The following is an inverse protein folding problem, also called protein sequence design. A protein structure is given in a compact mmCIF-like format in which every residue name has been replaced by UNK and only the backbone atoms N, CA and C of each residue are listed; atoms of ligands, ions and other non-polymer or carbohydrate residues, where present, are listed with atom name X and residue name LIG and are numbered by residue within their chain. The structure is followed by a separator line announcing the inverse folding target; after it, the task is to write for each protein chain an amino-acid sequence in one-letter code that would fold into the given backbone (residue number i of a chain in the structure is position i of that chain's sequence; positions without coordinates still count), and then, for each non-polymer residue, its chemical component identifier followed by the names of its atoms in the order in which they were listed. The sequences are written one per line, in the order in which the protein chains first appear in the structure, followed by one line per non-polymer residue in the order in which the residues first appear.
data_IF_691876385274
#
_entry.id   IF_691876385274
#
_cell.length_a   1.000
_cell.length_b   1.000
_cell.length_c   1.000
_cell.angle_alpha   90.00
_cell.angle_beta   90.00
_cell.angle_gamma   90.00
#
_symmetry.space_group_name_H-M   'P 1'
#
loop_
_entity.id
_entity.type
_entity.pdbx_description
1 polymer ?
#
# COMPACT_ATOMS: atom_id res chain seq x y z
N UNK A 1 38.71 43.83 14.02
CA UNK A 1 37.71 43.74 15.03
C UNK A 1 37.01 42.51 14.43
N UNK A 2 37.87 41.04 15.02
CA UNK A 2 37.39 39.68 14.31
C UNK A 2 35.81 39.37 15.59
N UNK A 3 35.19 39.35 15.03
CA UNK A 3 33.66 38.61 15.96
C UNK A 3 33.77 36.83 15.91
N UNK A 4 34.06 36.49 16.68
CA UNK A 4 33.91 35.04 17.69
C UNK A 4 32.56 34.45 17.58
N UNK A 5 31.99 33.45 16.84
CA UNK A 5 30.27 33.13 16.63
C UNK A 5 30.79 31.69 17.50
N UNK A 6 30.65 31.76 18.86
CA UNK A 6 30.13 30.16 19.53
C UNK A 6 29.17 29.75 18.41
N UNK A 7 29.33 28.52 18.07
CA UNK A 7 28.30 27.53 17.74
C UNK A 7 28.32 26.74 18.97
N UNK A 8 27.18 27.02 19.76
CA UNK A 8 26.83 26.56 20.70
C UNK A 8 25.76 25.18 19.80
N UNK A 9 25.86 23.88 20.41
CA UNK A 9 25.22 22.63 19.97
C UNK A 9 23.71 22.78 20.63
N UNK A 10 22.89 23.63 18.74
CA UNK A 10 21.28 23.34 19.34
C UNK A 10 20.86 22.00 19.88
N UNK A 11 20.42 21.61 20.99
CA UNK A 11 20.02 20.80 21.41
C UNK A 11 18.79 20.28 20.86
N UNK A 12 18.49 19.27 20.17
CA UNK A 12 16.79 18.92 19.23
C UNK A 12 16.34 18.35 20.17
N UNK A 13 14.84 19.58 20.32
CA UNK A 13 13.77 19.30 21.22
C UNK A 13 13.22 18.48 20.28
N UNK A 14 13.25 17.97 18.84
CA UNK A 14 12.88 16.33 18.60
C UNK A 14 12.74 15.24 19.14
N UNK A 15 12.02 14.88 19.95
CA UNK A 15 11.56 14.02 20.42
C UNK A 15 11.40 13.24 19.00
N UNK A 16 12.29 12.29 18.57
CA UNK A 16 12.55 11.58 17.54
C UNK A 16 11.05 10.78 17.32
N UNK A 17 10.05 10.73 16.77
CA UNK A 17 9.19 9.65 17.07
C UNK A 17 9.67 8.59 16.85
N UNK A 18 9.93 8.02 18.72
CA UNK A 18 10.67 7.14 18.91
C UNK A 18 9.85 5.74 18.55
N UNK A 19 11.15 5.13 17.85
CA UNK A 19 10.90 3.74 17.19
C UNK A 19 9.86 3.06 18.92
N UNK A 20 8.77 3.41 18.19
CA UNK A 20 7.86 2.23 18.60
C UNK A 20 7.97 0.91 18.57
N UNK A 21 8.59 -0.01 19.44
CA UNK A 21 8.41 -1.47 19.69
C UNK A 21 7.31 -1.82 18.79
N UNK A 22 7.63 -1.60 17.36
CA UNK A 22 5.80 -2.11 17.01
C UNK A 22 6.17 -3.45 16.79
N UNK A 23 5.13 -3.66 17.93
CA UNK A 23 4.67 -4.99 17.87
C UNK A 23 4.03 -5.48 16.84
N UNK A 24 4.90 -6.26 16.03
CA UNK A 24 4.62 -6.15 14.60
C UNK A 24 3.94 -6.94 14.37
N UNK A 25 2.40 -6.19 14.12
CA UNK A 25 0.97 -7.25 13.69
C UNK A 25 1.25 -6.44 12.49
N UNK A 26 1.51 -7.45 11.87
CA UNK A 26 2.20 -7.78 10.01
C UNK A 26 0.54 -7.26 9.82
N UNK A 27 0.06 -6.81 9.08
CA UNK A 27 -0.82 -6.46 8.42
C UNK A 27 -1.10 -7.61 7.26
N UNK A 28 -2.51 -8.01 7.22
CA UNK A 28 -2.73 -9.22 6.16
C UNK A 28 -3.39 -8.20 4.93
N UNK A 29 -2.55 -8.43 4.02
CA UNK A 29 -3.44 -7.85 2.47
C UNK A 29 -3.84 -8.42 1.82
N UNK A 30 -5.10 -8.41 1.14
CA UNK A 30 -5.64 -9.56 0.38
C UNK A 30 -6.03 -8.93 -0.92
N UNK A 31 -5.81 -9.05 -2.37
CA UNK A 31 -6.46 -8.86 -3.31
C UNK A 31 -7.03 -10.27 -4.49
N UNK A 32 -8.52 -9.88 -3.95
CA UNK A 32 -9.19 -10.75 -4.52
C UNK A 32 -10.15 -10.43 -5.46
N UNK A 33 -10.78 -11.56 -6.74
CA UNK A 33 -11.67 -11.01 -7.76
C UNK A 33 -12.81 -11.57 -6.99
N UNK A 34 -14.00 -10.56 -7.52
CA UNK A 34 -15.85 -10.97 -7.33
C UNK A 34 -16.45 -11.47 -8.75
N UNK A 35 -17.71 -11.68 -8.54
CA UNK A 35 -18.53 -11.44 -9.18
C UNK A 35 -18.63 -9.99 -9.38
N UNK A 36 -20.24 -9.67 -10.40
CA UNK A 36 -20.44 -8.67 -11.19
C UNK A 36 -21.51 -8.54 -9.53
N UNK A 37 -22.08 -8.91 -8.93
CA UNK A 37 -22.93 -8.76 -8.11
C UNK A 37 -21.77 -8.12 -6.35
N UNK A 38 -20.95 -8.13 -6.61
CA UNK A 38 -19.90 -8.57 -5.25
C UNK A 38 -20.08 -9.54 -4.16
N UNK A 39 -21.03 -10.09 -4.41
CA UNK A 39 -21.26 -11.09 -3.31
C UNK A 39 -20.68 -12.82 -3.20
N UNK A 40 -19.82 -12.74 -4.07
CA UNK A 40 -18.89 -13.99 -3.78
C UNK A 40 -17.16 -13.71 -4.42
N UNK A 41 -16.65 -14.37 -4.21
CA UNK A 41 -15.11 -14.34 -4.62
C UNK A 41 -14.91 -15.13 -5.97
N UNK A 42 -14.43 -15.08 -6.83
CA UNK A 42 -13.76 -15.91 -7.99
C UNK A 42 -12.48 -16.57 -7.32
N UNK A 43 -12.47 -17.97 -7.92
CA UNK A 43 -10.81 -18.65 -7.58
C UNK A 43 -10.20 -18.68 -8.41
N UNK A 44 -10.86 -19.04 -9.73
CA UNK A 44 -9.62 -18.85 -11.16
C UNK A 44 -10.96 -18.51 -11.94
N UNK A 45 -11.11 -17.25 -12.01
CA UNK A 45 -11.80 -16.36 -13.32
C UNK A 45 -11.14 -16.17 -14.71
N UNK A 46 -12.11 -16.48 -15.76
CA UNK A 46 -11.20 -16.18 -17.55
C UNK A 46 -12.21 -15.00 -17.71
N UNK A 47 -11.61 -14.04 -18.48
CA UNK A 47 -12.29 -13.11 -18.94
C UNK A 47 -11.65 -13.27 -20.62
N UNK A 48 -12.93 -12.56 -21.24
CA UNK A 48 -12.86 -12.22 -22.91
C UNK A 48 -12.29 -10.89 -22.73
N UNK A 49 -12.03 -10.24 -23.70
CA UNK A 49 -12.20 -8.78 -23.99
C UNK A 49 -13.54 -8.12 -23.96
N UNK A 50 -13.62 -6.82 -23.09
CA UNK A 50 -14.88 -5.90 -23.30
C UNK A 50 -14.99 -6.72 -21.64
N UNK A 51 -14.77 -7.52 -20.96
CA UNK A 51 -15.42 -7.94 -19.89
C UNK A 51 -14.53 -6.97 -18.85
N UNK A 52 -15.89 -6.56 -17.50
CA UNK A 52 -15.25 -6.10 -16.07
C UNK A 52 -14.61 -7.14 -15.15
N UNK A 53 -13.52 -6.61 -14.64
CA UNK A 53 -12.69 -7.20 -13.87
C UNK A 53 -13.14 -6.71 -12.28
N UNK A 54 -14.13 -7.12 -11.42
CA UNK A 54 -13.79 -6.98 -9.88
C UNK A 54 -13.12 -7.14 -9.31
N UNK A 55 -12.35 -6.19 -8.52
CA UNK A 55 -10.98 -6.55 -7.48
C UNK A 55 -11.57 -5.77 -6.65
N UNK A 56 -10.91 -6.29 -4.89
CA UNK A 56 -11.00 -6.06 -3.68
C UNK A 56 -10.04 -5.75 -3.40
N UNK A 57 -9.69 -5.29 -2.88
CA UNK A 57 -8.71 -4.58 -1.97
C UNK A 57 -8.88 -4.49 -0.57
N UNK A 58 -8.36 -5.67 0.53
CA UNK A 58 -8.97 -5.70 1.62
C UNK A 58 -7.70 -5.92 2.64
N UNK A 59 -7.86 -5.65 3.99
CA UNK A 59 -6.77 -5.71 4.81
C UNK A 59 -7.48 -6.55 6.08
N UNK A 60 -6.89 -7.45 6.61
CA UNK A 60 -7.09 -8.33 8.03
C UNK A 60 -7.07 -7.34 9.11
N UNK A 61 -7.92 -6.70 10.23
CA UNK A 61 -7.39 -6.70 10.93
C UNK A 61 -8.07 -6.23 12.51
N UNK A 62 -7.84 -5.95 13.41
CA UNK A 62 -8.60 -6.34 15.19
C UNK A 62 -9.79 -5.03 14.55
N UNK A 63 -11.27 -4.84 14.92
CA UNK A 63 -12.03 -4.17 14.98
C UNK A 63 -12.03 -2.83 15.77
N UNK A 64 -11.23 -2.98 16.66
CA UNK A 64 -10.91 -1.44 17.68
C UNK A 64 -10.16 -0.72 16.64
N UNK A 65 -9.51 -1.23 15.33
CA UNK A 65 -8.17 -0.54 14.77
C UNK A 65 -9.17 -0.15 13.39
N UNK A 66 -9.60 0.59 13.75
CA UNK A 66 -10.54 0.83 11.85
C UNK A 66 -8.86 1.82 11.13
N UNK A 67 -8.88 1.22 10.19
CA UNK A 67 -8.11 1.29 9.29
C UNK A 67 -8.65 1.61 7.63
N UNK A 68 -8.19 2.42 6.82
CA UNK A 68 -8.39 2.58 5.45
C UNK A 68 -7.26 2.06 4.66
N UNK A 69 -7.80 1.22 3.60
CA UNK A 69 -6.75 1.05 2.63
C UNK A 69 -6.40 2.36 1.70
N UNK A 70 -5.37 2.21 1.00
CA UNK A 70 -4.92 2.64 -0.02
C UNK A 70 -4.24 1.99 -1.34
N UNK A 71 -4.58 2.37 -2.85
CA UNK A 71 -4.21 1.61 -3.38
C UNK A 71 -2.88 2.76 -4.49
N UNK A 72 -1.99 2.21 -4.31
CA UNK A 72 -0.80 3.27 -4.77
C UNK A 72 -0.66 3.07 -6.43
N UNK A 73 -0.71 2.38 -6.53
CA UNK A 73 0.18 1.63 -7.48
C UNK A 73 -0.75 0.58 -7.91
N UNK A 74 -1.17 -0.19 -9.45
CA UNK A 74 -1.60 -1.50 -10.04
C UNK A 74 -0.81 -1.41 -11.37
N UNK A 75 -0.17 -2.74 -11.37
CA UNK A 75 0.68 -2.97 -12.65
C UNK A 75 -0.03 -4.30 -13.15
N UNK A 76 -0.79 -4.53 -14.26
CA UNK A 76 -0.86 -5.70 -15.27
C UNK A 76 0.49 -5.97 -15.99
N UNK A 77 0.83 -7.30 -15.15
CA UNK A 77 2.34 -8.06 -16.27
C UNK A 77 1.65 -9.73 -16.93
N UNK A 78 1.73 -10.08 -18.05
CA UNK A 78 1.80 -11.13 -18.10
C UNK A 78 2.19 -12.60 -17.33
N UNK A 79 3.25 -11.75 -16.49
CA UNK A 79 4.23 -13.00 -15.64
C UNK A 79 4.36 -12.51 -14.23
N UNK A 80 4.97 -12.72 -13.22
CA UNK A 80 4.95 -12.14 -11.65
C UNK A 80 7.03 -12.26 -11.80
N UNK A 81 7.70 -12.61 -12.71
CA UNK A 81 8.57 -12.24 -12.77
C UNK A 81 8.74 -10.91 -13.23
N UNK A 82 9.84 -9.78 -13.36
CA UNK A 82 10.29 -8.81 -13.91
C UNK A 82 9.89 -8.30 -15.57
N UNK A 83 8.98 -8.84 -16.01
CA UNK A 83 8.50 -8.57 -17.30
C UNK A 83 9.30 -7.80 -17.93
N UNK A 84 9.32 -7.40 -19.04
CA UNK A 84 9.87 -6.20 -19.60
C UNK A 84 8.21 -5.40 -19.99
N UNK A 85 6.86 -5.93 -20.34
CA UNK A 85 5.54 -5.53 -20.59
C UNK A 85 4.89 -5.41 -19.17
N UNK A 86 4.44 -4.44 -19.16
CA UNK A 86 3.59 -3.61 -17.86
C UNK A 86 2.88 -2.85 -18.46
N UNK A 87 1.82 -2.23 -17.92
CA UNK A 87 0.88 -1.70 -18.30
C UNK A 87 0.09 -1.31 -16.48
N UNK A 88 0.03 0.11 -16.35
CA UNK A 88 -0.52 0.61 -15.13
C UNK A 88 -1.48 1.01 -15.22
N UNK A 89 -2.68 0.03 -14.20
CA UNK A 89 -3.89 0.49 -14.34
C UNK A 89 -4.16 1.49 -13.06
N UNK A 90 -3.32 1.72 -11.93
CA UNK A 90 -3.60 2.66 -11.10
C UNK A 90 -2.16 3.16 -11.07
N UNK A 91 -2.29 4.57 -10.82
CA UNK A 91 -0.86 5.22 -10.90
C UNK A 91 -0.54 6.48 -9.78
N UNK A 92 0.77 6.22 -9.96
CA UNK A 92 1.22 8.06 -9.32
C UNK A 92 -0.04 8.47 -7.70
N UNK A 93 -0.04 7.27 -6.95
CA UNK A 93 -0.36 7.32 -5.56
C UNK A 93 -1.88 7.01 -5.53
N UNK A 94 -2.69 6.68 -6.43
CA UNK A 94 -4.22 6.29 -6.89
C UNK A 94 -4.61 7.42 -7.85
#
# INVERSE_FOLDING_TARGET
RTGSVSSGAIQPTWVPFGSTVAHRRRLRFALDVYDDTWSSRLRQPTYSLGDLINIQASVSTDPRLPLRVFADECVASPSTAAAQLKYRVIADNG
#
